data_IF_795074764974
#
_entry.id   IF_795074764974
#
_cell.length_a   1.000
_cell.length_b   1.000
_cell.length_c   1.000
_cell.angle_alpha   90.00
_cell.angle_beta   90.00
_cell.angle_gamma   90.00
#
_symmetry.space_group_name_H-M   'P 1'
#
loop_
_entity.id
_entity.type
_entity.pdbx_description
1 polymer ?
#
# COMPACT_ATOMS: atom_id res chain seq x y z
N UNK A 1 9.51 -30.16 39.44
CA UNK A 1 8.15 -30.79 38.83
C UNK A 1 7.62 -29.34 38.00
N UNK A 2 7.57 -29.81 37.17
CA UNK A 2 7.66 -28.11 36.23
C UNK A 2 6.49 -29.02 35.29
N UNK A 3 5.45 -28.09 35.95
CA UNK A 3 3.77 -28.04 35.44
C UNK A 3 3.88 -27.29 34.27
N UNK A 4 2.99 -28.31 33.05
CA UNK A 4 3.39 -27.64 31.83
C UNK A 4 1.49 -27.23 31.48
N UNK A 5 1.49 -25.42 31.14
CA UNK A 5 0.07 -25.29 31.01
C UNK A 5 0.00 -25.17 29.64
N UNK A 6 -1.42 -26.10 29.66
CA UNK A 6 -1.72 -26.46 28.28
C UNK A 6 -2.32 -25.47 27.85
N UNK A 7 -2.23 -24.34 26.87
CA UNK A 7 -2.67 -23.90 26.12
C UNK A 7 -4.02 -24.30 25.44
N UNK A 8 -4.89 -24.25 26.08
CA UNK A 8 -5.97 -24.46 24.64
C UNK A 8 -6.68 -23.10 23.70
N UNK A 9 -6.63 -24.59 22.57
CA UNK A 9 -7.31 -23.86 21.31
C UNK A 9 -8.56 -23.88 21.12
N UNK A 10 -8.62 -22.30 20.92
CA UNK A 10 -10.22 -21.78 20.94
C UNK A 10 -10.62 -22.48 20.01
N UNK A 11 -11.95 -22.82 20.46
CA UNK A 11 -12.70 -23.40 19.47
C UNK A 11 -13.32 -22.76 18.46
N UNK A 12 -13.30 -23.65 17.11
CA UNK A 12 -14.16 -22.91 16.13
C UNK A 12 -15.42 -22.15 16.27
N UNK A 13 -15.60 -20.83 16.42
CA UNK A 13 -16.84 -20.16 16.60
C UNK A 13 -18.03 -20.63 15.08
N UNK A 14 -18.86 -20.39 15.86
CA UNK A 14 -20.07 -21.08 14.88
C UNK A 14 -20.01 -20.02 13.21
N UNK A 15 -20.56 -20.35 12.26
CA UNK A 15 -20.72 -19.91 10.88
C UNK A 15 -21.93 -18.89 11.47
N UNK A 16 -20.92 -17.49 11.66
CA UNK A 16 -21.88 -16.31 11.75
C UNK A 16 -22.53 -15.95 10.24
N UNK A 17 -23.65 -15.70 10.51
CA UNK A 17 -24.54 -15.64 9.54
C UNK A 17 -23.60 -14.61 8.02
N UNK A 18 -23.32 -15.12 7.09
CA UNK A 18 -22.69 -14.21 6.19
C UNK A 18 -23.48 -13.21 5.70
N UNK A 19 -22.76 -11.70 6.15
CA UNK A 19 -22.73 -10.28 6.63
C UNK A 19 -23.10 -10.07 4.95
N UNK A 20 -23.99 -9.87 4.09
CA UNK A 20 -24.59 -9.58 2.43
C UNK A 20 -23.98 -8.26 2.21
N UNK A 21 -22.62 -8.07 1.60
CA UNK A 21 -21.78 -6.95 1.56
C UNK A 21 -22.53 -5.83 0.35
N UNK A 22 -23.54 -5.20 0.98
CA UNK A 22 -24.11 -4.22 -0.79
C UNK A 22 -24.64 -2.96 -0.17
N UNK A 23 -25.34 -2.16 -0.41
CA UNK A 23 -25.38 -0.75 -0.38
C UNK A 23 -25.54 -0.43 1.15
N UNK A 24 -26.51 -1.39 1.36
CA UNK A 24 -26.74 -0.96 3.09
C UNK A 24 -26.36 -1.05 4.15
N UNK A 25 -25.03 -2.21 3.70
CA UNK A 25 -23.61 -2.53 4.02
C UNK A 25 -22.67 -1.16 4.37
N UNK A 26 -22.07 -0.40 3.37
CA UNK A 26 -21.58 0.26 2.95
C UNK A 26 -22.27 1.50 3.68
N UNK A 27 -23.76 2.15 3.37
CA UNK A 27 -23.97 2.99 4.05
C UNK A 27 -24.06 3.11 6.04
N UNK A 28 -24.12 2.04 6.08
CA UNK A 28 -23.91 1.54 7.51
C UNK A 28 -22.28 1.87 7.99
N UNK A 29 -21.31 1.62 7.46
CA UNK A 29 -19.74 1.72 7.31
C UNK A 29 -19.67 3.11 7.32
N UNK A 30 -20.24 3.49 6.64
CA UNK A 30 -20.12 5.17 6.00
C UNK A 30 -20.53 5.88 7.96
N UNK A 31 -22.05 5.33 8.21
CA UNK A 31 -22.37 6.14 9.63
C UNK A 31 -21.22 5.99 10.41
N UNK A 32 -20.93 4.89 10.81
CA UNK A 32 -20.00 3.95 11.60
C UNK A 32 -18.78 4.83 11.48
N UNK A 33 -18.22 5.11 10.38
CA UNK A 33 -16.92 6.04 10.49
C UNK A 33 -16.93 7.42 10.85
N UNK A 34 -18.51 8.21 10.64
CA UNK A 34 -18.40 9.73 10.13
C UNK A 34 -19.22 9.65 12.17
N UNK A 35 -19.84 8.72 12.77
CA UNK A 35 -19.53 8.73 14.10
C UNK A 35 -17.93 8.45 15.08
N UNK A 36 -17.48 7.75 14.17
CA UNK A 36 -16.07 7.58 14.93
C UNK A 36 -15.18 9.10 14.51
N UNK A 37 -15.48 9.84 13.77
CA UNK A 37 -15.27 11.42 13.73
C UNK A 37 -15.45 12.25 15.12
N UNK A 38 -16.59 12.33 15.55
CA UNK A 38 -17.19 12.67 16.51
C UNK A 38 -16.11 12.26 18.22
N UNK A 39 -15.19 11.39 18.31
CA UNK A 39 -14.10 10.38 19.14
C UNK A 39 -12.84 11.07 18.18
N UNK A 40 -12.38 11.78 17.62
CA UNK A 40 -10.97 11.94 17.28
C UNK A 40 -10.50 11.27 15.47
N UNK A 41 -11.43 10.37 14.89
CA UNK A 41 -11.03 10.03 13.63
C UNK A 41 -11.13 11.22 12.89
N UNK A 42 -10.34 11.86 12.13
CA UNK A 42 -10.72 12.94 11.06
C UNK A 42 -9.56 12.24 9.67
N UNK A 43 -10.91 13.18 8.59
CA UNK A 43 -9.84 12.06 6.89
C UNK A 43 -9.38 13.72 6.47
N UNK A 44 -8.23 13.78 5.41
CA UNK A 44 -8.05 14.68 4.68
C UNK A 44 -9.25 15.73 4.20
N UNK A 45 -9.23 17.13 4.17
CA UNK A 45 -9.78 17.95 3.71
C UNK A 45 -10.72 17.43 2.18
N UNK A 46 -9.97 17.09 1.61
CA UNK A 46 -10.37 16.81 -0.01
C UNK A 46 -10.79 15.24 -0.02
N UNK A 47 -10.95 14.33 1.16
CA UNK A 47 -11.07 13.35 1.09
C UNK A 47 -12.82 12.88 1.36
N UNK A 48 -13.37 12.89 0.36
CA UNK A 48 -15.23 12.58 0.21
C UNK A 48 -15.00 10.58 0.55
N UNK A 49 -15.30 10.72 2.01
CA UNK A 49 -15.66 9.12 2.57
C UNK A 49 -16.62 8.34 1.71
N UNK A 50 -17.91 8.99 1.42
CA UNK A 50 -19.23 8.02 1.19
C UNK A 50 -18.91 7.53 -0.55
N UNK A 51 -18.11 8.59 -1.40
CA UNK A 51 -17.31 8.06 -2.52
C UNK A 51 -16.02 6.95 -2.74
N UNK A 52 -15.42 7.06 -1.79
CA UNK A 52 -14.68 6.39 -1.40
C UNK A 52 -14.91 4.95 -1.12
N UNK A 53 -15.63 4.58 -0.48
CA UNK A 53 -16.38 3.87 -0.44
C UNK A 53 -17.43 3.04 -0.68
N UNK A 54 -18.37 3.67 -1.47
CA UNK A 54 -18.76 3.31 -2.69
C UNK A 54 -17.83 2.85 -3.97
N UNK A 55 -16.61 3.93 -4.55
CA UNK A 55 -16.04 3.14 -5.17
C UNK A 55 -15.31 2.09 -4.99
N UNK A 56 -14.55 1.85 -3.77
CA UNK A 56 -14.50 0.71 -3.11
C UNK A 56 -15.52 -0.46 -2.81
N UNK A 57 -16.62 -0.35 -2.92
CA UNK A 57 -17.35 -1.65 -3.31
C UNK A 57 -17.83 -1.79 -4.61
N UNK A 58 -17.66 -0.70 -5.52
CA UNK A 58 -17.42 -1.23 -6.97
C UNK A 58 -16.59 -2.35 -7.42
N UNK A 59 -15.27 -1.80 -6.97
CA UNK A 59 -14.02 -2.48 -7.12
C UNK A 59 -14.28 -4.28 -6.86
N UNK A 60 -14.50 -4.50 -5.30
CA UNK A 60 -14.36 -5.69 -4.93
C UNK A 60 -15.37 -6.51 -5.72
N UNK A 61 -16.65 -6.33 -6.22
CA UNK A 61 -17.37 -6.79 -6.73
C UNK A 61 -17.09 -7.80 -8.19
N UNK A 62 -15.42 -6.36 -8.51
CA UNK A 62 -15.29 -6.87 -10.07
C UNK A 62 -14.05 -7.74 -9.30
N UNK A 63 -13.34 -7.89 -8.26
CA UNK A 63 -12.07 -8.37 -7.56
C UNK A 63 -11.93 -10.02 -7.18
N UNK A 64 -11.75 -10.62 -7.70
CA UNK A 64 -11.62 -12.04 -7.66
C UNK A 64 -10.24 -12.39 -7.07
N UNK A 65 -10.56 -13.66 -6.45
CA UNK A 65 -9.30 -14.49 -5.46
C UNK A 65 -8.85 -14.91 -7.00
N UNK A 66 -7.12 -15.91 -6.05
CA UNK A 66 -6.75 -16.66 -6.97
C UNK A 66 -7.71 -17.57 -7.76
N UNK A 67 -8.44 -18.25 -7.14
CA UNK A 67 -9.56 -19.02 -8.11
C UNK A 67 -10.52 -18.60 -9.06
N UNK A 68 -10.07 -17.91 -9.12
CA UNK A 68 -11.33 -16.83 -9.95
C UNK A 68 -12.89 -16.22 -9.56
N UNK A 69 -12.71 -16.65 -8.20
CA UNK A 69 -13.57 -16.52 -7.58
C UNK A 69 -13.72 -14.98 -7.05
N UNK A 70 -15.49 -14.06 -7.09
CA UNK A 70 -15.40 -13.14 -6.56
C UNK A 70 -15.25 -13.28 -4.60
N UNK A 71 -14.71 -11.84 -4.51
CA UNK A 71 -13.97 -11.44 -3.39
C UNK A 71 -15.10 -11.96 -2.19
N UNK A 72 -16.41 -11.14 -2.69
CA UNK A 72 -17.24 -10.75 -1.87
C UNK A 72 -18.11 -12.08 -1.05
N UNK A 73 -18.06 -13.43 -2.08
CA UNK A 73 -18.33 -14.91 -2.01
C UNK A 73 -16.80 -15.54 -1.00
N UNK A 74 -15.34 -15.32 -1.40
CA UNK A 74 -14.28 -16.12 -0.78
C UNK A 74 -13.64 -15.41 0.25
N UNK A 75 -14.20 -14.55 0.81
CA UNK A 75 -13.49 -13.88 1.37
C UNK A 75 -14.54 -13.68 2.96
N UNK A 76 -14.31 -13.72 4.19
CA UNK A 76 -15.06 -13.42 5.15
C UNK A 76 -15.64 -11.69 5.42
N UNK A 77 -17.03 -11.26 5.20
CA UNK A 77 -17.66 -9.88 6.04
C UNK A 77 -17.01 -8.91 6.31
N UNK A 78 -16.01 -9.88 8.31
CA UNK A 78 -15.59 -9.06 8.63
C UNK A 78 -13.68 -8.56 7.99
N UNK A 79 -13.33 -9.25 7.46
CA UNK A 79 -11.87 -9.24 6.94
C UNK A 79 -12.19 -8.21 5.65
N UNK A 80 -13.54 -7.75 5.00
CA UNK A 80 -14.14 -6.79 3.61
C UNK A 80 -13.88 -5.37 4.81
N UNK A 81 -14.98 -5.75 5.56
CA UNK A 81 -15.16 -4.07 6.67
C UNK A 81 -13.83 -3.73 7.04
N UNK A 82 -13.28 -4.40 7.87
CA UNK A 82 -11.83 -4.05 7.69
C UNK A 82 -10.74 -3.46 6.87
N UNK A 83 -10.86 -3.74 5.77
CA UNK A 83 -9.94 -3.65 4.31
C UNK A 83 -10.77 -2.54 4.02
N UNK A 84 -12.35 -2.10 4.06
CA UNK A 84 -12.73 -0.44 3.90
C UNK A 84 -11.98 0.21 4.65
N UNK A 85 -12.16 -0.45 6.47
CA UNK A 85 -11.91 1.01 7.22
C UNK A 85 -10.52 1.07 7.04
N UNK A 86 -9.81 0.12 6.54
CA UNK A 86 -8.26 0.69 6.73
C UNK A 86 -7.88 1.57 5.86
N UNK A 87 -9.08 1.32 4.38
CA UNK A 87 -8.65 2.10 3.08
C UNK A 87 -9.39 3.72 3.66
N UNK A 88 -10.17 3.73 4.18
CA UNK A 88 -10.87 4.99 4.44
C UNK A 88 -9.97 5.65 5.42
N UNK A 89 -9.65 5.38 6.78
CA UNK A 89 -8.71 5.64 7.82
C UNK A 89 -7.91 6.31 7.24
N UNK A 90 -7.30 5.60 6.25
CA UNK A 90 -6.08 5.77 5.21
C UNK A 90 -5.76 7.53 4.20
N UNK A 91 -7.40 7.67 4.11
CA UNK A 91 -7.89 8.87 3.42
C UNK A 91 -7.30 8.05 1.98
N UNK A 92 -7.43 7.25 1.83
CA UNK A 92 -6.82 6.66 0.27
C UNK A 92 -8.49 6.05 -0.53
N UNK A 93 -8.23 5.97 -1.95
CA UNK A 93 -8.98 5.52 -2.69
C UNK A 93 -8.79 4.43 -3.89
N UNK A 94 -9.23 3.53 -4.06
CA UNK A 94 -8.45 2.21 -5.03
C UNK A 94 -9.12 2.76 -6.48
N UNK A 95 -9.58 3.69 -6.76
CA UNK A 95 -10.37 4.08 -7.72
C UNK A 95 -9.06 5.11 -8.09
N UNK A 96 -8.42 5.81 -7.66
CA UNK A 96 -7.37 6.51 -7.49
C UNK A 96 -5.83 5.48 -7.81
N UNK A 97 -6.44 4.83 -7.84
CA UNK A 97 -5.54 3.18 -8.14
C UNK A 97 -4.33 3.83 -6.79
N UNK A 98 -4.59 3.69 -5.22
CA UNK A 98 -3.90 4.02 -4.49
C UNK A 98 -3.88 3.15 -3.09
N UNK A 99 -4.05 2.07 -4.20
CA UNK A 99 -4.64 0.89 -3.30
C UNK A 99 -5.27 -0.04 -3.96
N UNK A 100 -4.97 -1.38 -3.58
CA UNK A 100 -5.96 -2.56 -4.25
C UNK A 100 -6.20 -3.63 -2.89
N UNK A 101 -7.32 -4.12 -3.32
CA UNK A 101 -8.08 -5.25 -2.54
C UNK A 101 -7.55 -6.88 -2.91
N UNK A 102 -6.80 -7.32 -2.09
CA UNK A 102 -6.43 -8.82 -2.26
C UNK A 102 -6.89 -9.64 -1.38
N UNK A 103 -7.54 -11.15 -1.95
CA UNK A 103 -8.13 -12.22 -1.31
C UNK A 103 -6.79 -12.93 -0.86
N UNK A 104 -6.90 -13.33 0.17
CA UNK A 104 -5.52 -14.04 0.32
C UNK A 104 -6.16 -15.26 1.82
N UNK A 105 -5.78 -16.20 1.58
CA UNK A 105 -6.62 -17.82 2.65
C UNK A 105 -7.62 -16.95 2.80
N UNK A 106 -9.12 -16.68 2.38
CA UNK A 106 -10.15 -16.50 3.11
C UNK A 106 -10.69 -15.08 3.66
N UNK A 107 -9.42 -14.39 3.56
CA UNK A 107 -9.08 -12.67 4.15
C UNK A 107 -9.21 -12.00 3.33
N UNK A 108 -9.72 -10.85 2.71
CA UNK A 108 -9.70 -9.71 2.15
C UNK A 108 -8.58 -8.91 2.97
N UNK A 109 -7.46 -7.77 2.56
CA UNK A 109 -6.90 -7.21 2.62
C UNK A 109 -6.67 -6.43 1.54
N UNK A 110 -6.73 -4.80 2.56
CA UNK A 110 -6.51 -3.68 1.71
C UNK A 110 -4.94 -3.46 2.44
N UNK A 111 -3.97 -3.37 0.39
CA UNK A 111 -2.50 -3.45 0.18
C UNK A 111 -2.72 -1.76 -0.26
N UNK A 112 -1.81 -1.18 0.42
CA UNK A 112 -0.92 0.35 -0.42
C UNK A 112 -0.54 -0.19 -1.84
N UNK A 113 -0.62 0.72 -2.89
CA UNK A 113 0.12 1.34 -3.84
C UNK A 113 1.37 2.62 -3.64
N UNK A 114 2.30 2.02 -4.66
CA UNK A 114 3.27 3.14 -4.46
C UNK A 114 2.27 4.59 -4.65
N UNK A 115 1.70 5.02 -5.85
CA UNK A 115 0.61 6.22 -5.68
C UNK A 115 -0.23 6.32 -3.94
N UNK A 116 -0.48 5.74 -3.67
CA UNK A 116 -0.96 5.47 -2.29
C UNK A 116 0.06 5.99 -0.84
N UNK A 117 1.10 5.63 -1.34
CA UNK A 117 2.15 6.12 -0.03
C UNK A 117 3.03 7.78 -0.93
N UNK A 118 2.51 7.48 -1.90
CA UNK A 118 3.42 9.09 -2.81
C UNK A 118 2.26 10.25 -1.89
N UNK A 119 0.47 9.70 -2.22
CA UNK A 119 -0.25 10.79 -1.72
C UNK A 119 -0.40 11.18 0.27
N UNK A 120 0.01 9.40 0.78
CA UNK A 120 0.63 9.81 2.27
C UNK A 120 1.22 10.65 2.57
N UNK A 121 3.01 10.61 1.85
CA UNK A 121 3.92 11.55 2.02
C UNK A 121 3.34 13.03 1.78
N UNK A 122 3.29 13.30 0.54
CA UNK A 122 2.38 14.32 0.51
C UNK A 122 1.90 15.56 1.78
N UNK A 123 1.07 14.62 2.25
CA UNK A 123 0.10 15.37 3.77
C UNK A 123 1.57 15.49 4.51
N UNK A 124 2.19 15.07 4.71
CA UNK A 124 3.35 15.11 5.90
C UNK A 124 4.53 15.82 4.43
N UNK A 125 4.60 16.85 3.92
CA UNK A 125 5.60 18.06 3.80
C UNK A 125 5.90 17.01 2.59
N UNK A 126 5.83 16.06 2.07
CA UNK A 126 6.47 15.64 0.71
C UNK A 126 5.47 16.42 -0.78
N UNK A 127 6.57 17.39 -1.27
CA UNK A 127 6.97 18.15 -2.55
C UNK A 127 6.94 17.31 -3.69
N UNK A 128 8.01 16.63 -3.96
CA UNK A 128 7.97 15.81 -4.94
C UNK A 128 8.93 14.54 -4.80
N UNK A 129 8.94 13.85 -5.73
CA UNK A 129 9.55 12.37 -5.67
C UNK A 129 10.20 12.12 -6.97
N UNK A 130 11.46 12.35 -7.32
CA UNK A 130 12.29 12.43 -8.37
C UNK A 130 12.97 10.56 -8.20
N UNK A 131 13.10 9.76 -9.69
CA UNK A 131 13.21 8.68 -9.84
C UNK A 131 14.16 8.14 -10.98
N UNK A 132 15.18 7.95 -10.92
CA UNK A 132 16.25 7.66 -11.79
C UNK A 132 16.90 6.18 -12.09
N UNK A 133 17.09 5.71 -13.23
CA UNK A 133 17.68 3.97 -13.47
C UNK A 133 19.03 4.70 -13.59
N UNK A 134 19.77 3.68 -13.19
CA UNK A 134 21.22 3.49 -13.09
C UNK A 134 22.13 2.74 -14.14
N UNK A 135 22.42 3.03 -14.95
CA UNK A 135 22.81 2.04 -16.30
C UNK A 135 24.64 1.76 -15.89
N UNK A 136 25.20 0.90 -16.53
CA UNK A 136 26.43 0.28 -17.11
C UNK A 136 26.68 1.57 -17.76
N UNK A 137 28.17 2.32 -17.41
CA UNK A 137 28.45 3.11 -18.46
C UNK A 137 28.03 5.05 -18.09
N UNK A 138 27.19 4.76 -17.00
CA UNK A 138 26.64 6.28 -15.88
C UNK A 138 27.52 6.31 -14.96
N UNK A 139 27.99 8.00 -14.88
CA UNK A 139 28.61 8.32 -13.94
C UNK A 139 27.68 8.85 -12.84
N UNK A 140 27.61 7.87 -12.02
CA UNK A 140 27.13 8.13 -10.81
C UNK A 140 27.75 8.40 -9.21
N UNK A 141 27.07 9.35 -8.35
CA UNK A 141 28.06 9.27 -7.36
C UNK A 141 27.13 10.25 -6.33
N UNK A 142 27.42 9.45 -5.25
CA UNK A 142 27.04 9.89 -3.97
C UNK A 142 27.84 9.88 -2.49
N UNK A 143 27.45 10.34 -1.67
CA UNK A 143 27.87 10.32 -0.42
C UNK A 143 27.34 10.44 0.59
N UNK A 144 27.75 9.68 2.14
CA UNK A 144 27.14 9.73 3.41
C UNK A 144 27.13 11.01 4.17
N UNK A 145 26.56 11.74 4.38
CA UNK A 145 27.12 13.19 5.23
C UNK A 145 25.96 13.04 6.68
N UNK A 146 26.14 12.72 7.68
CA UNK A 146 25.70 12.72 9.03
C UNK A 146 24.56 11.99 8.89
N UNK A 147 25.01 10.84 8.56
CA UNK A 147 23.92 9.21 8.23
C UNK A 147 22.91 9.62 7.19
N UNK A 148 23.03 10.91 6.06
CA UNK A 148 21.88 10.74 5.25
C UNK A 148 22.94 10.76 3.79
N UNK A 149 22.34 10.07 3.03
CA UNK A 149 22.80 9.82 1.76
C UNK A 149 22.77 11.12 0.62
N UNK A 150 23.41 11.72 0.15
CA UNK A 150 23.52 12.97 -0.60
C UNK A 150 23.89 12.55 -2.21
N UNK A 151 22.76 12.72 -3.09
CA UNK A 151 23.22 12.68 -4.64
C UNK A 151 24.20 13.74 -4.70
N UNK A 152 25.34 13.32 -5.27
CA UNK A 152 26.53 14.69 -5.75
C UNK A 152 26.48 14.72 -7.24
N UNK A 153 26.24 13.29 -7.82
CA UNK A 153 25.91 13.56 -9.58
C UNK A 153 25.45 12.45 -10.23
N UNK A 154 24.68 12.52 -11.24
CA UNK A 154 24.17 11.99 -12.26
C UNK A 154 24.53 11.98 -13.52
N UNK A 155 25.29 12.30 -14.28
CA UNK A 155 25.82 11.74 -15.91
C UNK A 155 25.11 10.62 -16.63
N UNK A 156 24.20 10.58 -17.26
CA UNK A 156 23.71 9.54 -18.24
C UNK A 156 24.13 10.13 -19.62
N UNK A 157 24.48 8.99 -20.13
CA UNK A 157 25.01 8.79 -21.66
C UNK A 157 23.11 8.05 -22.23
N UNK A 158 23.18 8.96 -23.51
CA UNK A 158 21.44 7.80 -23.95
C UNK A 158 22.00 6.95 -24.56
N UNK A 159 22.80 6.63 -24.99
CA UNK A 159 23.75 5.41 -25.49
C UNK A 159 23.82 4.39 -24.74
N UNK A 160 23.55 4.66 -23.06
CA UNK A 160 24.16 3.96 -22.38
C UNK A 160 22.71 3.16 -21.61
N UNK A 161 21.38 3.90 -22.26
CA UNK A 161 19.98 3.04 -22.21
C UNK A 161 19.81 2.05 -22.39
N UNK A 162 20.23 0.51 -21.84
CA UNK A 162 20.08 -0.35 -21.99
C UNK A 162 19.02 -1.56 -20.73
N UNK A 163 18.42 -2.24 -21.34
CA UNK A 163 17.62 -2.63 -20.11
C UNK A 163 18.81 -3.83 -19.36
N UNK A 164 19.30 -4.43 -20.02
CA UNK A 164 20.21 -5.51 -19.56
C UNK A 164 21.24 -5.49 -19.04
N UNK A 165 21.22 -3.39 -19.12
CA UNK A 165 22.55 -3.24 -18.05
C UNK A 165 22.33 -2.18 -17.15
N UNK A 166 21.23 -2.71 -16.10
CA UNK A 166 20.60 -1.81 -15.40
C UNK A 166 21.44 -1.89 -13.87
N UNK A 167 22.33 -1.02 -13.14
CA UNK A 167 23.01 -1.50 -12.18
C UNK A 167 22.39 -1.30 -10.95
N UNK A 168 21.47 -0.05 -11.08
CA UNK A 168 20.57 0.30 -9.80
C UNK A 168 19.26 1.47 -10.15
N UNK A 169 19.00 1.49 -8.45
CA UNK A 169 18.00 2.89 -9.44
C UNK A 169 18.43 3.86 -8.23
N UNK A 170 17.40 4.86 -8.42
CA UNK A 170 17.35 5.74 -7.15
C UNK A 170 16.24 6.83 -6.94
N UNK A 171 15.64 7.04 -5.60
CA UNK A 171 14.64 8.23 -5.44
C UNK A 171 14.95 9.10 -5.03
N UNK A 172 14.92 10.33 -5.43
CA UNK A 172 15.12 12.16 -4.41
C UNK A 172 13.74 12.13 -3.98
N UNK A 173 13.66 12.25 -2.70
CA UNK A 173 12.16 12.87 -2.46
C UNK A 173 12.55 13.92 -1.70
N UNK A 174 12.03 15.06 -2.33
CA UNK A 174 12.28 17.02 -1.78
C UNK A 174 10.52 17.37 -1.35
N UNK A 175 10.99 17.91 0.22
CA UNK A 175 10.04 18.26 1.01
C UNK A 175 9.99 19.24 1.21
N UNK A 176 8.92 20.21 1.58
CA UNK A 176 8.48 21.55 1.99
C UNK A 176 9.86 22.78 1.98
N UNK A 177 10.11 21.92 2.95
CA UNK A 177 11.47 22.65 3.67
C UNK A 177 12.85 22.46 3.00
N UNK A 178 12.90 22.20 1.73
CA UNK A 178 13.91 22.37 1.06
C UNK A 178 14.67 20.80 1.22
N UNK A 179 14.44 20.05 2.40
CA UNK A 179 14.97 19.33 2.59
C UNK A 179 15.04 17.95 1.39
N UNK A 180 16.03 17.31 1.34
CA UNK A 180 16.74 16.20 0.18
C UNK A 180 16.63 14.79 0.97
N UNK A 181 16.26 13.95 0.51
CA UNK A 181 16.20 12.65 0.68
C UNK A 181 16.31 11.65 -0.25
N UNK A 182 17.55 10.77 -0.48
CA UNK A 182 17.60 9.74 -1.38
C UNK A 182 17.83 8.31 -0.84
N UNK A 183 17.25 7.76 -1.99
CA UNK A 183 17.09 6.25 -1.29
C UNK A 183 17.92 5.61 -2.69
N UNK A 184 18.62 4.94 -2.53
CA UNK A 184 19.68 4.41 -3.62
C UNK A 184 19.51 2.80 -3.48
N UNK A 185 19.27 1.77 -4.60
CA UNK A 185 19.55 0.27 -4.76
C UNK A 185 20.06 -0.02 -5.98
N UNK A 186 21.33 -1.02 -5.35
CA UNK A 186 21.58 -1.93 -6.40
C UNK A 186 20.77 -2.83 -7.29
N UNK A 187 20.98 -3.51 -8.10
CA UNK A 187 20.11 -4.37 -8.50
C UNK A 187 19.87 -5.95 -8.06
N UNK A 188 20.92 -6.09 -7.09
CA UNK A 188 20.52 -7.06 -6.07
C UNK A 188 19.57 -6.79 -4.94
N UNK A 189 19.31 -5.93 -4.43
CA UNK A 189 18.63 -5.44 -3.05
C UNK A 189 17.22 -5.09 -4.25
N UNK A 190 17.16 -4.91 -5.32
CA UNK A 190 16.31 -4.68 -5.97
C UNK A 190 15.45 -6.04 -6.28
N UNK A 191 16.18 -6.88 -6.91
CA UNK A 191 15.76 -8.50 -7.05
C UNK A 191 15.29 -9.34 -5.44
N UNK A 192 16.17 -9.00 -4.68
CA UNK A 192 15.51 -9.47 -3.69
C UNK A 192 14.41 -9.11 -2.74
N UNK A 193 14.27 -7.64 -3.44
CA UNK A 193 12.69 -7.07 -2.56
C UNK A 193 11.56 -7.42 -4.00
N UNK A 194 11.78 -7.93 -5.19
CA UNK A 194 11.01 -8.14 -5.97
C UNK A 194 10.53 -9.50 -5.44
N UNK A 195 11.68 -10.52 -5.16
CA UNK A 195 11.52 -12.10 -4.54
C UNK A 195 10.81 -12.03 -4.00
N UNK A 196 10.11 -11.29 -2.60
CA UNK A 196 9.27 -11.40 -1.34
C UNK A 196 8.05 -10.56 -2.26
N UNK A 197 7.85 -10.31 -3.32
CA UNK A 197 6.20 -10.22 -4.22
C UNK A 197 5.63 -11.38 -4.78
N UNK A 198 4.78 -11.26 -4.67
CA UNK A 198 3.56 -12.36 -4.81
C UNK A 198 3.47 -12.53 -6.41
N UNK A 199 4.27 -13.20 -7.43
CA UNK A 199 4.31 -13.22 -8.95
C UNK A 199 5.30 -13.15 -9.24
N UNK A 200 6.58 -12.51 -8.75
CA UNK A 200 7.74 -13.22 -9.31
C UNK A 200 8.67 -14.25 -9.29
N UNK A 201 8.09 -14.38 -10.75
CA UNK A 201 9.17 -15.74 -11.20
C UNK A 201 10.27 -15.63 -11.88
#
# INVERSE_FOLDING_TARGET
IVMANKTQLATAGEPQAAVVINNSFIDGLTKQLEEKCKYGLSFPKDYNLSNALMGAYLTLKETKDRNNKPVLESCTSTSIANSLMNMATLGLSVQKKQGYFIAYGGQCQFQRSYFGNITIARRYGMKDIHTEIIYDGDKFKYHIEDGNKILDSHEQDFMNIDNDKILGAYAVVLMEDGTKHLEVMNMKQIKQAWSQGYGYK
#
